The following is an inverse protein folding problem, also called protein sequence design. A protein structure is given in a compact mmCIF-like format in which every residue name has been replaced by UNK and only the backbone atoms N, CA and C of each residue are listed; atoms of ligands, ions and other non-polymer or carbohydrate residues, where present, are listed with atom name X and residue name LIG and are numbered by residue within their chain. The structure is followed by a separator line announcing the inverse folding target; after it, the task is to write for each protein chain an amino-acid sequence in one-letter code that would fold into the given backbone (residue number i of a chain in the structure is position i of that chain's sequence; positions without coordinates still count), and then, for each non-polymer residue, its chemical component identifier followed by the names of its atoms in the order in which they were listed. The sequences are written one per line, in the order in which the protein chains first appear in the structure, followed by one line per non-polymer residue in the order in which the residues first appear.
data_IF_088398302351
#
_entry.id   IF_088398302351
#
_cell.length_a   1.000
_cell.length_b   1.000
_cell.length_c   1.000
_cell.angle_alpha   90.00
_cell.angle_beta   90.00
_cell.angle_gamma   90.00
#
_symmetry.space_group_name_H-M   'P 1'
#
loop_
_entity.id
_entity.type
_entity.pdbx_description
1 polymer ?
#
# COMPACT_ATOMS: atom_id res chain seq x y z
N UNK A 1 72.95 32.11 -26.50
CA UNK A 1 72.23 32.80 -26.06
C UNK A 1 71.54 31.97 -25.16
N UNK A 2 71.60 33.07 -23.92
CA UNK A 2 70.61 32.42 -22.20
C UNK A 2 69.49 32.83 -22.60
N UNK A 3 68.17 32.76 -21.91
CA UNK A 3 67.07 33.18 -21.34
C UNK A 3 66.14 32.60 -22.31
N UNK A 4 65.12 31.81 -21.98
CA UNK A 4 63.79 32.30 -21.73
C UNK A 4 62.86 30.45 -21.57
N UNK A 5 63.07 30.19 -20.28
CA UNK A 5 61.83 30.30 -18.94
C UNK A 5 60.62 29.63 -19.13
N UNK A 6 60.60 28.07 -18.69
CA UNK A 6 60.11 27.84 -17.57
C UNK A 6 59.24 28.87 -16.67
N UNK A 7 58.19 28.66 -17.38
CA UNK A 7 56.74 29.19 -16.76
C UNK A 7 55.43 28.61 -17.06
N UNK A 8 55.63 27.05 -16.92
CA UNK A 8 54.20 26.70 -17.39
C UNK A 8 53.90 25.12 -15.99
N UNK A 9 54.78 25.43 -15.35
CA UNK A 9 55.05 24.32 -14.45
C UNK A 9 55.05 24.38 -13.06
N UNK A 10 54.61 26.16 -12.67
CA UNK A 10 54.17 26.39 -11.19
C UNK A 10 52.66 27.05 -11.11
N UNK A 11 51.83 26.98 -12.22
CA UNK A 11 49.89 26.99 -11.90
C UNK A 11 49.63 25.09 -11.72
N UNK A 12 50.07 24.15 -12.35
CA UNK A 12 49.15 23.18 -11.70
C UNK A 12 49.47 22.24 -10.48
N UNK A 13 50.02 23.30 -9.24
CA UNK A 13 50.71 22.65 -8.31
C UNK A 13 49.87 23.40 -7.13
N UNK A 14 49.20 24.73 -7.34
CA UNK A 14 48.43 25.24 -6.04
C UNK A 14 46.98 24.93 -5.98
N UNK A 15 46.51 23.93 -6.88
CA UNK A 15 45.30 23.58 -6.53
C UNK A 15 44.90 22.46 -5.66
N UNK A 16 46.06 22.02 -4.87
CA UNK A 16 45.90 20.55 -4.15
C UNK A 16 46.40 21.27 -2.80
N UNK A 17 46.02 22.14 -2.17
CA UNK A 17 46.70 22.62 -0.57
C UNK A 17 45.15 23.60 -0.75
N UNK A 18 44.23 23.61 -0.73
CA UNK A 18 42.78 23.82 0.15
C UNK A 18 42.17 23.22 0.57
N UNK A 19 41.79 22.53 1.09
CA UNK A 19 41.04 21.71 2.00
C UNK A 19 41.20 21.24 3.46
N UNK A 20 41.59 22.45 3.94
CA UNK A 20 41.75 21.89 5.80
C UNK A 20 40.83 21.48 6.60
N UNK A 21 40.87 20.46 6.93
CA UNK A 21 39.35 20.20 7.79
C UNK A 21 39.13 21.42 8.48
N UNK A 22 37.63 21.49 8.10
CA UNK A 22 36.75 22.07 9.02
C UNK A 22 36.38 20.96 10.22
N UNK A 23 36.66 20.65 11.19
CA UNK A 23 36.53 20.38 12.17
C UNK A 23 35.11 20.82 12.60
N UNK A 24 33.78 20.46 11.99
CA UNK A 24 32.59 20.24 12.42
C UNK A 24 32.56 19.79 13.81
N UNK A 25 32.41 21.11 14.72
CA UNK A 25 31.62 20.58 15.94
C UNK A 25 30.52 19.60 15.66
N UNK A 26 30.30 18.47 16.02
CA UNK A 26 28.95 17.32 16.23
C UNK A 26 28.71 18.27 17.50
N UNK A 27 27.96 18.65 16.96
CA UNK A 27 26.76 19.76 18.24
C UNK A 27 26.59 17.72 18.55
N UNK A 28 26.26 17.29 19.79
CA UNK A 28 25.77 16.18 20.41
C UNK A 28 24.75 16.47 20.78
N UNK A 29 23.59 16.08 19.72
CA UNK A 29 22.52 16.66 19.70
C UNK A 29 21.62 15.39 20.37
N UNK A 30 21.28 15.08 21.10
CA UNK A 30 20.95 14.10 22.50
C UNK A 30 20.37 13.61 21.58
N UNK A 31 20.19 12.17 21.70
CA UNK A 31 19.88 11.14 21.37
C UNK A 31 18.40 10.79 21.90
N UNK A 32 17.90 11.12 22.91
CA UNK A 32 16.74 11.70 23.31
C UNK A 32 15.81 12.17 22.37
N UNK A 33 16.16 13.47 21.71
CA UNK A 33 15.00 14.34 21.18
C UNK A 33 14.18 13.53 19.88
N UNK A 34 15.09 12.79 19.42
CA UNK A 34 14.81 12.07 17.91
C UNK A 34 14.12 10.77 18.24
N UNK A 35 14.44 10.06 18.76
CA UNK A 35 13.69 8.46 19.06
C UNK A 35 12.11 8.80 19.20
N UNK A 36 11.76 10.20 19.84
CA UNK A 36 10.43 10.47 20.01
C UNK A 36 9.52 11.11 18.65
N UNK A 37 10.70 11.54 17.78
CA UNK A 37 9.88 12.00 16.50
C UNK A 37 9.71 10.77 15.80
N UNK A 38 10.46 10.04 15.61
CA UNK A 38 9.92 8.62 14.81
C UNK A 38 8.43 8.13 15.25
N UNK A 39 8.49 7.74 16.41
CA UNK A 39 7.03 7.33 17.42
C UNK A 39 5.88 8.37 16.92
N UNK A 40 6.45 9.46 17.02
CA UNK A 40 5.66 10.07 16.93
C UNK A 40 4.94 10.43 15.55
N UNK A 41 5.23 10.37 14.78
CA UNK A 41 5.37 10.29 13.31
C UNK A 41 4.33 8.74 13.22
N UNK A 42 5.10 7.88 13.45
CA UNK A 42 4.60 6.57 13.07
C UNK A 42 2.99 6.89 14.13
N UNK A 43 2.75 7.41 15.18
CA UNK A 43 1.39 7.34 15.80
C UNK A 43 0.46 8.48 15.17
N UNK A 44 1.07 9.30 14.18
CA UNK A 44 0.43 10.11 13.86
C UNK A 44 -0.67 9.70 12.42
N UNK A 45 0.43 8.80 11.50
CA UNK A 45 0.13 7.56 10.43
C UNK A 45 -1.02 6.98 11.09
N UNK A 46 -0.84 5.87 12.52
CA UNK A 46 -1.86 5.00 12.54
C UNK A 46 -2.69 5.46 13.73
N UNK A 47 -2.78 6.74 13.82
CA UNK A 47 -4.28 7.28 14.64
C UNK A 47 -5.15 7.28 13.66
N UNK A 48 -4.70 7.33 12.43
CA UNK A 48 -6.17 7.25 11.44
C UNK A 48 -6.68 6.01 10.76
N UNK A 49 -7.50 5.41 10.51
CA UNK A 49 -7.60 4.38 9.80
C UNK A 49 -7.39 4.66 8.27
N UNK A 50 -6.57 3.22 8.11
CA UNK A 50 -5.63 3.18 6.92
C UNK A 50 -6.15 1.47 5.93
N UNK A 51 -6.31 1.70 4.93
CA UNK A 51 -6.72 1.00 4.36
C UNK A 51 -6.08 0.75 2.84
N UNK A 52 -5.72 -0.60 2.33
CA UNK A 52 -5.55 -0.69 0.93
C UNK A 52 -6.57 -0.36 -0.38
N UNK A 53 -6.17 0.27 -1.41
CA UNK A 53 -7.22 0.40 -2.09
C UNK A 53 -6.23 -0.27 -3.61
N UNK A 54 -7.58 -1.44 -4.51
CA UNK A 54 -7.16 -2.16 -5.11
C UNK A 54 -8.20 -1.65 -6.93
N UNK A 55 -8.00 -2.41 -8.00
CA UNK A 55 -8.12 -2.09 -9.04
C UNK A 55 -8.60 -4.11 -8.92
N UNK A 56 -10.06 -4.33 -8.47
CA UNK A 56 -10.39 -5.68 -8.30
C UNK A 56 -10.90 -6.51 -9.44
N UNK A 57 -11.49 -5.21 -10.29
CA UNK A 57 -11.42 -5.84 -11.63
C UNK A 57 -11.75 -4.60 -12.48
N UNK A 58 -12.36 -4.63 -14.15
CA UNK A 58 -11.39 -3.82 -14.73
C UNK A 58 -12.47 -2.50 -14.42
N UNK A 59 -13.27 -2.29 -14.12
CA UNK A 59 -14.02 -1.09 -13.28
C UNK A 59 -15.05 -0.96 -12.15
N UNK A 60 -13.85 -2.11 -11.48
CA UNK A 60 -14.00 -2.04 -10.12
C UNK A 60 -13.06 -1.63 -9.45
N UNK A 61 -12.82 -0.52 -8.41
CA UNK A 61 -11.97 0.18 -8.07
C UNK A 61 -12.44 -0.05 -6.12
N UNK A 62 -11.79 -1.24 -5.26
CA UNK A 62 -12.22 -0.77 -4.35
C UNK A 62 -11.62 -0.18 -3.10
N UNK A 63 -12.09 0.09 -1.89
CA UNK A 63 -11.21 0.03 -0.76
C UNK A 63 -11.19 -1.42 0.21
N UNK A 64 -10.21 -1.66 0.31
CA UNK A 64 -10.64 -3.38 0.72
C UNK A 64 -9.86 -3.40 2.29
N UNK A 65 -11.19 -4.13 2.62
CA UNK A 65 -10.94 -4.40 4.20
C UNK A 65 -10.87 -6.30 4.68
N UNK A 66 -9.52 -6.68 4.54
CA UNK A 66 -9.35 -8.20 5.34
C UNK A 66 -10.23 -8.54 6.01
N UNK A 67 -10.23 -9.63 6.04
CA UNK A 67 -10.88 -10.45 6.68
C UNK A 67 -10.16 -11.70 7.39
N UNK A 68 -10.02 -12.34 8.70
CA UNK A 68 -9.88 -13.62 9.35
C UNK A 68 -8.01 -13.02 9.30
N UNK A 69 -7.96 -12.32 8.65
CA UNK A 69 -5.96 -12.07 8.99
C UNK A 69 -5.13 -11.70 10.01
N UNK A 70 -5.78 -11.13 10.91
CA UNK A 70 -5.38 -10.53 12.51
C UNK A 70 -6.14 -11.59 13.37
N UNK A 71 -5.31 -11.70 14.86
CA UNK A 71 -5.44 -12.26 15.69
C UNK A 71 -6.85 -11.50 16.80
N UNK A 72 -7.06 -10.81 16.24
CA UNK A 72 -8.68 -9.76 16.40
C UNK A 72 -9.26 -9.88 15.82
N UNK A 73 -10.92 -9.95 16.16
CA UNK A 73 -12.07 -10.05 14.99
C UNK A 73 -12.35 -8.61 14.99
N UNK A 74 -12.06 -7.92 13.32
CA UNK A 74 -12.58 -6.76 13.31
C UNK A 74 -14.15 -6.82 13.30
N UNK A 75 -14.63 -5.50 13.95
CA UNK A 75 -16.50 -5.59 13.60
C UNK A 75 -17.02 -5.85 12.26
N UNK A 76 -16.00 -5.66 11.46
CA UNK A 76 -16.34 -5.82 9.64
C UNK A 76 -16.52 -7.66 9.94
N UNK A 77 -15.67 -8.36 10.39
CA UNK A 77 -15.56 -9.45 10.17
C UNK A 77 -16.49 -10.49 11.11
N UNK A 78 -17.18 -9.41 12.04
CA UNK A 78 -18.22 -9.81 13.35
C UNK A 78 -19.86 -9.51 12.31
N UNK A 79 -19.94 -8.69 11.65
CA UNK A 79 -21.14 -8.14 10.62
C UNK A 79 -20.96 -9.40 9.57
N UNK A 80 -20.08 -9.68 9.00
CA UNK A 80 -20.10 -10.93 7.74
C UNK A 80 -20.24 -12.37 8.68
N UNK A 81 -19.58 -12.88 9.36
CA UNK A 81 -20.21 -13.69 10.31
C UNK A 81 -21.76 -14.12 10.79
N UNK A 82 -22.06 -13.52 11.23
CA UNK A 82 -23.34 -13.46 11.69
C UNK A 82 -24.19 -13.12 10.43
N UNK A 83 -24.30 -12.17 9.48
CA UNK A 83 -25.15 -12.08 8.16
C UNK A 83 -24.42 -13.97 7.13
N UNK A 84 -23.29 -14.30 7.36
CA UNK A 84 -22.99 -15.25 6.73
C UNK A 84 -23.62 -16.82 7.16
N UNK A 85 -23.98 -16.75 8.59
CA UNK A 85 -24.14 -18.05 9.35
C UNK A 85 -26.33 -17.75 9.44
N UNK A 86 -26.33 -16.46 9.26
CA UNK A 86 -28.01 -16.36 8.46
C UNK A 86 -28.76 -16.37 7.09
N UNK A 87 -27.76 -15.83 6.76
CA UNK A 87 -28.16 -15.77 4.92
C UNK A 87 -27.27 -16.92 4.26
N UNK A 88 -26.40 -17.53 4.66
CA UNK A 88 -25.48 -18.90 3.88
C UNK A 88 -24.55 -17.96 2.57
N UNK A 89 -24.00 -17.08 3.04
CA UNK A 89 -23.16 -16.57 1.74
C UNK A 89 -22.07 -17.37 0.87
N UNK A 90 -21.62 -17.82 1.77
CA UNK A 90 -20.21 -18.94 1.69
C UNK A 90 -21.41 -20.15 0.46
N UNK A 91 -22.51 -20.86 1.20
CA UNK A 91 -23.02 -21.60 1.07
C UNK A 91 -23.84 -21.50 -0.38
N UNK A 92 -24.31 -20.15 -0.27
CA UNK A 92 -24.45 -19.76 -1.97
C UNK A 92 -23.90 -19.38 -2.61
N UNK A 93 -22.61 -18.78 -2.41
CA UNK A 93 -21.82 -18.65 -3.60
C UNK A 93 -21.13 -20.01 -4.01
N UNK A 94 -20.39 -21.08 -3.01
CA UNK A 94 -19.82 -21.95 -3.27
C UNK A 94 -20.80 -23.45 -4.38
N UNK A 95 -21.89 -23.22 -3.28
CA UNK A 95 -22.71 -24.73 -3.19
C UNK A 95 -24.26 -23.76 -3.52
N UNK A 96 -24.34 -23.27 -4.99
CA UNK A 96 -25.41 -22.39 -5.50
C UNK A 96 -26.87 -23.18 -5.71
N UNK A 97 -26.66 -24.76 -6.04
CA UNK A 97 -27.40 -25.22 -6.01
C UNK A 97 -28.00 -25.95 -4.79
N UNK A 98 -27.09 -25.86 -3.19
CA UNK A 98 -27.52 -26.22 -2.05
C UNK A 98 -28.58 -25.20 -1.32
N UNK A 99 -28.55 -23.97 -2.31
CA UNK A 99 -29.50 -22.86 -1.52
C UNK A 99 -30.88 -22.55 -2.26
N UNK A 100 -31.71 -22.90 -1.60
CA UNK A 100 -33.67 -22.42 -2.38
C UNK A 100 -33.56 -21.62 -2.12
N UNK A 101 -33.24 -20.04 -2.18
CA UNK A 101 -33.10 -18.85 -2.02
C UNK A 101 -31.85 -18.18 -1.48
N UNK A 102 -31.02 -17.49 -2.72
CA UNK A 102 -29.93 -16.64 -2.39
C UNK A 102 -30.25 -15.44 -2.42
N UNK A 103 -29.23 -15.37 -1.12
CA UNK A 103 -29.21 -13.96 -0.85
C UNK A 103 -28.31 -12.87 -0.95
N UNK A 104 -27.37 -13.49 -2.39
CA UNK A 104 -26.24 -12.60 -2.94
C UNK A 104 -26.88 -12.75 -4.25
N UNK A 105 -25.95 -11.69 -5.41
CA UNK A 105 -25.84 -11.04 -6.55
C UNK A 105 -23.99 -11.06 -7.15
N UNK A 106 -24.13 -11.97 -7.97
CA UNK A 106 -23.06 -11.81 -8.52
C UNK A 106 -22.56 -10.81 -9.18
N UNK A 107 -21.23 -10.13 -8.59
CA UNK A 107 -20.93 -8.37 -9.04
C UNK A 107 -20.05 -8.65 -10.43
N UNK A 108 -18.90 -9.63 -9.78
CA UNK A 108 -17.91 -9.79 -10.66
C UNK A 108 -17.74 -11.16 -11.15
N UNK A 109 -17.85 -11.95 -12.01
CA UNK A 109 -17.43 -13.66 -12.32
C UNK A 109 -16.28 -13.49 -13.29
N UNK A 110 -15.90 -12.41 -14.10
CA UNK A 110 -14.57 -12.72 -14.90
C UNK A 110 -13.75 -12.00 -14.58
N UNK A 111 -13.72 -11.59 -13.62
CA UNK A 111 -12.10 -11.05 -13.10
C UNK A 111 -11.37 -12.33 -12.58
N UNK A 112 -10.47 -11.74 -11.86
CA UNK A 112 -9.33 -13.18 -11.65
C UNK A 112 -9.89 -13.28 -9.64
N UNK A 113 -10.98 -12.97 -9.24
CA UNK A 113 -11.62 -13.06 -8.03
C UNK A 113 -13.02 -13.13 -8.34
N UNK A 114 -13.96 -13.67 -7.89
CA UNK A 114 -15.77 -14.02 -8.16
C UNK A 114 -15.89 -12.59 -7.12
N UNK A 115 -16.87 -11.97 -6.95
CA UNK A 115 -16.95 -10.75 -6.24
C UNK A 115 -18.54 -10.87 -5.98
N UNK A 116 -19.70 -10.44 -4.62
CA UNK A 116 -20.51 -10.54 -4.73
C UNK A 116 -21.32 -9.49 -3.89
N UNK A 117 -22.62 -9.49 -3.92
CA UNK A 117 -22.96 -8.72 -2.85
C UNK A 117 -24.65 -9.19 -2.12
N UNK A 118 -24.67 -8.75 -0.87
CA UNK A 118 -26.04 -8.66 -0.34
C UNK A 118 -26.36 -7.42 0.25
N UNK A 119 -27.72 -7.32 -0.04
CA UNK A 119 -27.87 -5.98 0.51
C UNK A 119 -28.14 -6.12 2.20
N UNK A 120 -28.45 -7.06 2.70
CA UNK A 120 -28.44 -7.16 4.18
C UNK A 120 -26.79 -6.79 4.34
N UNK A 121 -25.82 -7.56 4.07
CA UNK A 121 -24.37 -7.71 4.53
C UNK A 121 -24.48 -5.58 4.12
N UNK A 122 -24.32 -4.93 3.01
CA UNK A 122 -24.22 -4.09 2.63
C UNK A 122 -24.94 -2.73 3.79
N UNK A 123 -26.33 -3.14 3.89
CA UNK A 123 -26.98 -2.16 4.98
C UNK A 123 -26.27 -2.22 6.61
N UNK A 124 -25.53 -3.38 6.71
CA UNK A 124 -25.02 -3.10 8.22
C UNK A 124 -23.44 -2.56 8.06
N UNK A 125 -22.81 -2.94 6.77
CA UNK A 125 -21.65 -2.21 6.72
C UNK A 125 -21.77 -0.70 6.67
N UNK A 126 -22.87 -0.26 6.11
CA UNK A 126 -22.94 1.50 6.04
C UNK A 126 -23.32 1.69 7.14
N UNK A 127 -23.56 1.31 8.12
CA UNK A 127 -23.70 2.22 9.33
C UNK A 127 -22.66 1.75 10.12
N UNK A 128 -21.14 1.71 10.05
CA UNK A 128 -19.91 1.48 10.60
C UNK A 128 -18.97 2.12 9.51
N UNK A 129 -19.31 2.48 8.27
CA UNK A 129 -18.19 2.95 7.72
C UNK A 129 -17.94 4.19 7.55
N UNK A 130 -16.82 5.26 7.44
CA UNK A 130 -16.81 6.34 7.54
C UNK A 130 -17.72 7.27 6.20
N UNK A 131 -18.50 8.30 6.41
CA UNK A 131 -18.82 8.78 4.93
C UNK A 131 -18.05 9.54 4.03
N UNK A 132 -16.24 9.83 4.04
CA UNK A 132 -16.12 10.17 3.11
C UNK A 132 -14.45 8.84 3.49
N UNK A 133 -13.46 9.22 2.40
CA UNK A 133 -12.32 8.76 2.64
C UNK A 133 -11.37 9.33 1.63
N UNK A 134 -10.31 9.29 2.12
CA UNK A 134 -8.84 10.41 1.28
C UNK A 134 -8.55 9.25 0.78
N UNK A 135 -8.60 9.02 -0.88
CA UNK A 135 -8.26 7.97 -1.43
C UNK A 135 -6.80 8.28 -2.24
N UNK A 136 -5.58 7.75 -2.29
CA UNK A 136 -4.25 8.36 -2.52
C UNK A 136 -3.80 7.23 -3.81
N UNK A 137 -3.49 7.96 -4.69
CA UNK A 137 -2.47 7.43 -5.83
C UNK A 137 -1.39 7.93 -5.90
N UNK A 138 -0.81 6.96 -6.78
CA UNK A 138 0.60 7.35 -7.53
C UNK A 138 0.87 8.96 -7.73
N UNK A 139 0.64 10.05 -7.90
CA UNK A 139 -0.04 11.26 -7.91
C UNK A 139 -0.49 12.56 -7.38
N UNK A 140 -1.51 12.27 -6.86
CA UNK A 140 -2.14 12.64 -5.92
C UNK A 140 -3.28 12.09 -5.37
N UNK A 141 -4.33 12.57 -4.40
CA UNK A 141 -5.64 11.97 -3.43
C UNK A 141 -6.63 12.51 -4.12
N UNK A 142 -7.77 12.49 -3.88
CA UNK A 142 -9.07 12.26 -4.37
C UNK A 142 -9.53 12.07 -2.97
N UNK A 143 -10.86 13.17 -2.26
CA UNK A 143 -11.75 12.98 -1.47
C UNK A 143 -13.28 11.70 -2.19
N UNK A 144 -13.20 10.70 -1.34
CA UNK A 144 -13.90 9.42 -2.26
C UNK A 144 -15.14 9.17 -1.02
N UNK A 145 -16.37 8.61 -1.03
CA UNK A 145 -17.13 8.00 -0.83
C UNK A 145 -17.33 6.57 -1.28
N UNK A 146 -17.89 5.69 -0.44
CA UNK A 146 -18.26 4.33 -0.80
C UNK A 146 -19.53 3.92 -1.45
N UNK A 147 -19.57 3.84 -2.80
CA UNK A 147 -20.10 3.63 -3.78
C UNK A 147 -21.31 2.12 -3.18
N UNK A 148 -20.57 1.13 -3.10
CA UNK A 148 -21.40 -0.09 -3.26
C UNK A 148 -20.56 -0.79 -2.19
N UNK A 149 -20.74 -1.88 -1.49
CA UNK A 149 -20.06 -3.19 -0.76
C UNK A 149 -20.34 -4.37 -0.95
N UNK A 150 -18.99 -4.74 -1.17
CA UNK A 150 -18.92 -5.84 -1.94
C UNK A 150 -18.20 -6.61 -1.59
N UNK A 151 -18.41 -8.02 -1.42
CA UNK A 151 -17.94 -9.32 -0.90
C UNK A 151 -16.75 -9.79 -1.46
N UNK A 152 -15.61 -10.48 -1.50
CA UNK A 152 -15.17 -11.95 -1.75
C UNK A 152 -14.72 -13.10 -0.19
N UNK A 153 -15.22 -14.01 -1.04
CA UNK A 153 -15.02 -15.24 0.19
C UNK A 153 -14.19 -16.16 -0.75
N UNK A 154 -13.25 -16.40 0.11
CA UNK A 154 -12.61 -17.75 -1.09
C UNK A 154 -11.62 -18.37 0.65
N UNK A 155 -11.75 -19.71 0.33
CA UNK A 155 -11.08 -20.67 1.26
C UNK A 155 -9.64 -20.67 1.17
N UNK A 156 -8.80 -20.50 -0.09
CA UNK A 156 -8.06 -20.65 -0.34
C UNK A 156 -7.11 -19.43 -0.56
N UNK A 157 -7.86 -17.87 -0.67
CA UNK A 157 -6.97 -16.97 -1.36
C UNK A 157 -8.17 -15.87 0.00
N UNK A 158 -7.39 -14.71 0.06
CA UNK A 158 -7.89 -13.76 0.74
C UNK A 158 -8.99 -13.34 0.62
N UNK A 159 -9.88 -13.60 1.77
CA UNK A 159 -11.24 -12.85 2.00
C UNK A 159 -11.52 -11.44 2.71
N UNK A 160 -12.36 -10.59 1.87
CA UNK A 160 -12.41 -9.48 2.37
C UNK A 160 -13.90 -8.64 1.80
N UNK A 161 -13.64 -7.76 2.42
CA UNK A 161 -14.87 -6.50 2.07
C UNK A 161 -14.03 -5.38 1.13
N UNK A 162 -15.03 -5.18 -0.09
CA UNK A 162 -14.44 -3.97 -1.14
C UNK A 162 -15.85 -2.96 -0.06
N UNK A 163 -15.34 -1.59 -0.51
CA UNK A 163 -15.95 -0.42 -0.66
C UNK A 163 -15.75 0.26 -1.59
N UNK A 164 -16.71 0.14 -2.85
CA UNK A 164 -16.38 0.31 -4.02
C UNK A 164 -15.97 1.80 -4.18
N UNK A 165 -15.55 2.32 -5.18
CA UNK A 165 -15.19 4.08 -5.00
C UNK A 165 -15.70 4.23 -6.75
N UNK A 166 -16.02 4.95 -7.26
CA UNK A 166 -16.63 5.50 -8.57
C UNK A 166 -15.83 6.79 -8.50
N UNK A 167 -15.81 7.21 -10.10
CA UNK A 167 -15.01 8.33 -10.65
C UNK A 167 -13.81 8.94 -10.18
N UNK A 168 -12.76 7.98 -9.82
CA UNK A 168 -11.38 8.33 -9.24
C UNK A 168 -10.86 8.66 -10.52
N UNK A 169 -10.68 10.08 -10.67
CA UNK A 169 -9.65 11.07 -11.72
C UNK A 169 -8.54 10.40 -11.74
N UNK A 170 -8.12 9.39 -12.67
CA UNK A 170 -6.88 8.40 -12.24
C UNK A 170 -5.54 9.47 -13.59
N UNK A 171 -6.38 10.36 -14.08
CA UNK A 171 -5.61 11.08 -15.09
C UNK A 171 -4.77 11.98 -14.16
N UNK A 172 -5.16 12.31 -13.21
CA UNK A 172 -5.08 13.64 -12.25
C UNK A 172 -4.49 12.98 -11.16
N UNK A 173 -4.67 12.01 -10.83
CA UNK A 173 -3.93 11.36 -9.17
C UNK A 173 -3.05 10.02 -9.65
N UNK A 174 -3.19 9.53 -10.39
CA UNK A 174 -2.62 8.57 -11.01
C UNK A 174 -3.43 7.27 -10.23
N UNK A 175 -2.72 6.05 -10.04
CA UNK A 175 -3.61 4.74 -9.82
C UNK A 175 -4.09 5.02 -8.20
N UNK A 176 -4.64 4.62 -7.67
CA UNK A 176 -5.28 4.43 -6.35
C UNK A 176 -4.68 3.46 -5.63
N UNK A 177 -4.33 3.94 -4.04
CA UNK A 177 -3.03 2.47 -3.42
C UNK A 177 -3.84 2.64 -2.27
N UNK A 178 -4.10 3.65 -1.12
CA UNK A 178 -4.88 3.27 -0.03
C UNK A 178 -5.48 4.47 0.32
N UNK A 179 -6.22 4.35 1.25
CA UNK A 179 -6.95 5.82 1.66
C UNK A 179 -7.40 5.54 3.72
N UNK A 180 -7.56 6.99 3.94
CA UNK A 180 -7.24 7.45 5.27
C UNK A 180 -8.27 8.08 5.23
N UNK A 181 -9.24 8.03 6.39
CA UNK A 181 -10.43 8.53 7.52
C UNK A 181 -10.31 10.04 7.24
N UNK A 182 -8.87 10.29 8.05
CA UNK A 182 -8.07 11.71 8.40
C UNK A 182 -7.51 12.47 6.71
N UNK A 183 -7.00 13.08 6.54
CA UNK A 183 -6.30 13.86 5.50
C UNK A 183 -4.59 13.63 5.86
N UNK A 184 -4.31 13.12 5.17
CA UNK A 184 -1.92 13.36 5.07
C UNK A 184 -1.65 14.15 4.04
N UNK A 185 -0.71 14.74 4.77
CA UNK A 185 -0.16 15.88 3.79
C UNK A 185 1.31 14.67 3.07
N UNK A 186 1.18 14.25 1.97
CA UNK A 186 1.77 13.54 1.25
C UNK A 186 2.64 14.21 0.72
N UNK A 187 3.87 14.20 0.15
CA UNK A 187 5.02 14.99 -0.63
C UNK A 187 5.16 13.91 -2.12
N UNK A 188 4.44 14.02 -3.03
CA UNK A 188 4.83 13.65 -4.65
C UNK A 188 5.59 14.29 -5.12
N UNK A 189 6.09 13.34 -6.61
CA UNK A 189 7.59 14.05 -6.98
C UNK A 189 8.42 13.78 -6.88
N UNK A 190 8.95 13.93 -6.13
CA UNK A 190 10.32 13.43 -5.50
C UNK A 190 11.47 12.24 -6.21
N UNK A 191 12.56 12.32 -6.39
CA UNK A 191 13.46 11.61 -6.77
C UNK A 191 13.79 10.26 -5.76
N UNK A 192 12.84 9.36 -5.97
CA UNK A 192 12.57 8.24 -4.45
C UNK A 192 13.53 7.09 -4.97
N UNK A 193 14.71 7.16 -6.02
CA UNK A 193 15.45 6.38 -6.32
C UNK A 193 16.39 5.52 -5.50
N UNK A 194 17.09 6.42 -4.35
CA UNK A 194 17.94 6.12 -3.64
C UNK A 194 17.24 5.11 -2.38
N UNK A 195 16.32 5.61 -2.23
CA UNK A 195 15.16 4.70 -0.89
C UNK A 195 15.01 3.96 -1.55
N UNK A 196 14.30 3.66 -2.86
CA UNK A 196 13.66 2.70 -3.43
C UNK A 196 15.01 0.94 -3.86
N UNK A 197 16.42 1.65 -3.86
CA UNK A 197 17.51 0.89 -3.75
C UNK A 197 17.69 0.34 -2.62
N UNK A 198 17.34 0.80 -0.85
CA UNK A 198 17.43 0.73 0.14
C UNK A 198 16.33 0.22 0.45
N UNK A 199 15.03 -0.12 0.31
CA UNK A 199 14.42 -0.85 0.32
C UNK A 199 13.97 -2.44 -0.32
N UNK A 200 15.13 -2.05 -1.57
CA UNK A 200 15.23 -3.52 -2.75
C UNK A 200 16.16 -4.26 -1.86
N UNK A 201 17.03 -3.73 -1.24
CA UNK A 201 18.03 -4.42 -0.33
C UNK A 201 17.53 -4.98 0.92
N UNK A 202 16.70 -4.37 1.30
CA UNK A 202 15.79 -5.03 2.66
C UNK A 202 14.77 -5.98 2.28
N UNK A 203 14.27 -6.09 1.10
CA UNK A 203 13.39 -7.15 0.72
C UNK A 203 14.33 -8.29 0.27
N UNK A 204 14.66 -8.14 -0.49
CA UNK A 204 16.25 -8.86 -0.58
C UNK A 204 16.73 -9.83 -0.03
N UNK A 205 16.53 -9.02 1.79
CA UNK A 205 16.87 -9.99 2.40
C UNK A 205 15.69 -10.72 3.60
N UNK A 206 14.23 -10.36 3.12
CA UNK A 206 13.40 -11.39 3.39
C UNK A 206 12.84 -12.27 2.80
N UNK A 207 12.49 -13.49 3.04
CA UNK A 207 11.76 -14.55 2.43
C UNK A 207 10.74 -14.25 2.63
N UNK A 208 9.85 -13.74 1.04
CA UNK A 208 8.54 -14.19 1.05
C UNK A 208 7.78 -15.43 0.69
N UNK A 209 6.48 -14.75 0.42
CA UNK A 209 5.97 -16.29 0.24
C UNK A 209 5.52 -16.60 -1.43
N UNK A 210 5.91 -15.66 -1.78
CA UNK A 210 5.84 -15.11 -3.40
C UNK A 210 7.69 -14.73 -3.39
N UNK A 211 7.72 -15.61 -4.89
CA UNK A 211 9.15 -14.70 -5.69
C UNK A 211 8.81 -13.75 -6.43
N UNK A 212 7.80 -12.63 -6.10
CA UNK A 212 7.35 -11.63 -7.29
C UNK A 212 8.36 -10.93 -7.75
N UNK A 213 8.44 -10.84 -9.14
CA UNK A 213 9.30 -9.77 -10.35
C UNK A 213 9.46 -8.46 -9.44
N UNK A 214 8.51 -7.71 -9.28
CA UNK A 214 8.23 -6.54 -9.41
C UNK A 214 8.25 -5.84 -7.95
N UNK A 215 9.40 -5.26 -8.70
CA UNK A 215 9.95 -3.98 -7.69
C UNK A 215 9.07 -3.34 -6.54
N UNK A 216 9.55 -2.68 -5.60
CA UNK A 216 8.95 -1.63 -5.04
C UNK A 216 9.35 -0.64 -5.48
N UNK A 217 8.27 0.34 -5.66
CA UNK A 217 8.16 1.91 -5.87
C UNK A 217 7.53 2.75 -5.08
N UNK A 218 8.22 3.94 -4.71
CA UNK A 218 8.16 4.96 -3.79
C UNK A 218 7.64 5.94 -4.43
N UNK A 219 6.56 6.79 -3.85
CA UNK A 219 5.18 7.34 -4.82
C UNK A 219 5.33 8.55 -4.06
N UNK A 220 5.40 8.41 -2.66
CA UNK A 220 5.09 9.88 -1.58
C UNK A 220 6.21 9.33 -0.24
N UNK A 221 6.25 10.24 0.34
CA UNK A 221 6.61 10.77 1.46
C UNK A 221 6.25 11.61 3.27
N UNK A 222 6.17 11.02 4.20
CA UNK A 222 5.83 11.86 5.17
C UNK A 222 7.23 12.13 6.18
N UNK A 223 8.35 12.72 5.79
CA UNK A 223 9.53 12.93 6.64
C UNK A 223 10.62 11.58 6.56
N UNK A 224 10.22 10.46 7.10
CA UNK A 224 11.44 9.44 6.83
C UNK A 224 10.33 8.18 6.34
N UNK A 225 8.76 8.30 6.71
CA UNK A 225 7.96 7.76 6.53
C UNK A 225 7.89 7.73 4.84
N UNK A 226 7.62 6.47 3.71
CA UNK A 226 7.77 6.17 3.00
C UNK A 226 6.70 5.12 2.30
N UNK A 227 5.99 5.61 1.39
CA UNK A 227 4.51 5.11 1.01
C UNK A 227 4.82 4.25 -0.45
N UNK A 228 4.95 3.13 0.04
CA UNK A 228 5.20 2.10 -1.23
C UNK A 228 3.92 1.25 -1.78
N UNK A 229 4.36 0.50 -3.07
CA UNK A 229 3.42 -0.28 -3.28
C UNK A 229 4.52 -1.40 -4.64
N UNK A 230 3.99 -2.41 -4.69
CA UNK A 230 4.54 -3.23 -5.51
C UNK A 230 3.13 -3.76 -6.49
N UNK A 231 3.20 -3.27 -7.47
CA UNK A 231 1.62 -3.27 -8.34
C UNK A 231 2.44 -3.34 -9.95
N UNK A 232 1.72 -3.83 -10.95
CA UNK A 232 1.94 -3.48 -12.34
C UNK A 232 0.26 -3.15 -12.62
N UNK A 233 -0.53 -3.00 -12.14
CA UNK A 233 -2.35 -2.34 -12.20
C UNK A 233 -2.77 -3.34 -13.14
N UNK A 234 -2.70 -4.66 -13.52
CA UNK A 234 -2.99 -5.28 -14.97
C UNK A 234 -3.63 -6.34 -13.98
N UNK A 235 -3.65 -6.65 -12.84
CA UNK A 235 -4.86 -7.72 -12.09
C UNK A 235 -6.04 -7.60 -12.49
N UNK A 236 -6.94 -6.73 -12.16
CA UNK A 236 -8.20 -6.26 -12.04
C UNK A 236 -8.55 -6.28 -13.48
N UNK A 237 -7.49 -5.99 -14.73
CA UNK A 237 -7.91 -5.41 -15.69
C UNK A 237 -7.62 -7.01 -17.36
N UNK A 238 -6.55 -7.46 -16.86
CA UNK A 238 -5.85 -8.63 -17.81
C UNK A 238 -5.25 -9.59 -16.60
N UNK A 239 -5.55 -10.16 -16.18
CA UNK A 239 -5.02 -10.53 -15.11
C UNK A 239 -3.74 -11.79 -15.72
N UNK A 240 -4.20 -12.29 -16.65
CA UNK A 240 -3.30 -13.60 -17.25
C UNK A 240 -1.64 -12.85 -17.74
N UNK A 241 -1.52 -11.08 -18.38
CA UNK A 241 -1.00 -10.69 -18.05
C UNK A 241 0.20 -9.64 -17.11
N UNK A 242 -0.59 -9.96 -15.97
CA UNK A 242 0.16 -9.52 -14.22
C UNK A 242 1.37 -10.71 -14.43
N UNK A 243 2.60 -9.80 -14.10
CA UNK A 243 3.76 -10.50 -12.90
C UNK A 243 3.88 -10.24 -11.91
N UNK A 244 2.87 -9.55 -11.39
CA UNK A 244 3.40 -9.41 -9.87
C UNK A 244 1.58 -10.65 -9.83
N UNK A 245 2.31 -11.11 -8.44
CA UNK A 245 1.43 -12.32 -8.09
C UNK A 245 1.17 -11.92 -6.40
N UNK A 246 1.22 -10.92 -5.57
CA UNK A 246 1.01 -10.35 -4.68
C UNK A 246 1.16 -8.75 -4.53
N UNK A 247 -0.30 -8.09 -5.40
CA UNK A 247 -0.27 -6.48 -5.16
C UNK A 247 0.19 -5.90 -3.41
N UNK A 248 1.11 -5.53 -3.19
CA UNK A 248 1.50 -4.96 -1.89
C UNK A 248 1.49 -3.17 -1.79
N UNK A 249 0.86 -2.77 -0.57
CA UNK A 249 0.91 -1.31 -0.55
C UNK A 249 1.81 -1.27 1.04
N UNK A 250 2.36 -1.27 1.07
CA UNK A 250 3.26 -0.31 2.46
C UNK A 250 3.57 0.95 3.14
N UNK A 251 3.87 0.82 4.19
CA UNK A 251 4.21 2.20 4.74
C UNK A 251 5.71 1.92 5.57
N UNK A 252 6.69 2.50 5.18
CA UNK A 252 7.79 1.83 5.93
C UNK A 252 8.39 3.12 6.48
N UNK A 253 9.11 3.31 7.76
CA UNK A 253 9.44 4.25 8.21
C UNK A 253 11.25 3.94 7.99
N UNK A 254 11.93 4.80 7.23
CA UNK A 254 13.28 4.76 7.97
C UNK A 254 13.78 4.90 9.05
N UNK A 255 14.35 3.79 9.55
CA UNK A 255 15.30 4.31 11.15
C UNK A 255 16.38 4.61 10.55
N UNK A 256 16.93 5.32 12.50
CA UNK A 256 18.36 6.25 12.08
C UNK A 256 19.64 5.01 11.95
N UNK A 257 18.98 3.32 12.25
CA UNK A 257 20.32 2.55 11.55
C UNK A 257 20.07 2.03 10.50
N UNK A 258 19.60 2.74 9.51
CA UNK A 258 19.48 2.50 8.50
C UNK A 258 18.21 1.35 7.93
N UNK A 259 17.55 1.13 9.02
CA UNK A 259 16.69 -0.43 8.89
C UNK A 259 15.22 0.67 8.77
N UNK A 260 14.60 -0.74 7.76
CA UNK A 260 12.92 0.06 8.07
C UNK A 260 12.35 -1.01 9.14
N UNK A 261 11.58 -0.02 9.40
CA UNK A 261 10.26 -0.54 10.05
C UNK A 261 8.78 -0.44 9.48
N UNK A 262 8.50 -1.65 8.96
CA UNK A 262 6.73 -1.36 8.51
C UNK A 262 5.88 -1.00 9.35
N UNK A 263 5.18 -0.43 8.77
CA UNK A 263 3.60 0.27 10.00
C UNK A 263 2.44 -0.22 9.36
N UNK A 264 2.70 -0.45 8.07
CA UNK A 264 1.32 -0.97 7.46
C UNK A 264 1.72 -1.70 6.56
N UNK A 265 1.07 -3.60 6.27
CA UNK A 265 1.03 -4.40 4.82
C UNK A 265 -0.29 -4.79 4.72
N UNK A 266 -0.34 -3.89 4.05
CA UNK A 266 -1.36 -4.44 2.81
C UNK A 266 -1.19 -5.72 1.74
N UNK A 267 -1.02 -6.31 1.84
CA UNK A 267 -0.79 -7.41 0.87
C UNK A 267 -2.49 -7.96 0.40
N UNK A 268 -2.84 -8.53 -0.68
CA UNK A 268 -3.60 -8.98 -1.41
C UNK A 268 -3.83 -10.32 -1.79
N UNK A 269 -3.41 -11.65 -1.22
CA UNK A 269 -3.64 -13.21 -1.61
C UNK A 269 -4.63 -13.16 -2.64
N UNK A 270 -4.76 -12.95 -3.96
CA UNK A 270 -5.37 -13.01 -4.98
C UNK A 270 -5.16 -14.38 -6.08
N UNK A 271 -3.89 -15.05 -5.77
CA UNK A 271 -3.66 -15.97 -6.47
C UNK A 271 -4.05 -17.44 -5.67
N UNK A 272 -3.59 -17.65 -4.41
CA UNK A 272 -4.18 -18.46 -3.45
C UNK A 272 -3.28 -19.76 -3.35
N UNK A 273 -1.82 -19.74 -3.25
CA UNK A 273 -0.71 -20.66 -3.23
C UNK A 273 -0.59 -21.49 -1.73
N UNK A 274 -1.29 -20.91 -0.61
CA UNK A 274 -1.80 -21.62 0.45
C UNK A 274 -2.58 -22.21 0.74
N UNK A 275 -3.25 -23.23 -0.58
CA UNK A 275 -3.72 -24.71 -0.77
C UNK A 275 -3.25 -25.56 -1.33
N UNK A 276 -2.03 -24.92 -2.09
CA UNK A 276 -1.13 -25.92 -3.31
C UNK A 276 -0.60 -27.27 -2.37
#
# INVERSE_FOLDING_TARGET
MRKTIILVFIISFSLFISCQNKNKEEKNISLKKETDDTKKLESEITNNTIYPVYDLANNTTAIVITMFESDSISQYQKIYTRINETDSLESAFYNPSSVKIRKIEYYDTLGIVKLIKSTRLENEIRKIIDPKYYVYGTKGFSVMTADEVICRIDDCRESFIGLTIKNFDTAKNGKPLFCTNKPLKLNYGKNYFEIQRKIQKFDDSVVYRYDDSIKTKVYANIGPAYFTYNDDFLWGKISGKSKCQFPERRILILQKDNTFKTILLGGLDLYGASCD
#
